data_IF_299614375364
#
_entry.id   IF_299614375364
#
_cell.length_a   1.000
_cell.length_b   1.000
_cell.length_c   1.000
_cell.angle_alpha   90.00
_cell.angle_beta   90.00
_cell.angle_gamma   90.00
#
_symmetry.space_group_name_H-M   'P 1'
#
loop_
_entity.id
_entity.type
_entity.pdbx_description
1 polymer ?
#
# COMPACT_ATOMS: atom_id res chain seq x y z
N UNK A 1 17.80 27.20 -27.65
CA UNK A 1 19.01 26.61 -27.75
C UNK A 1 19.37 25.66 -28.86
N UNK A 2 20.27 25.72 -29.38
CA UNK A 2 20.96 24.99 -30.20
C UNK A 2 21.69 23.72 -29.17
N UNK A 3 22.19 22.59 -29.64
CA UNK A 3 22.60 21.72 -28.65
C UNK A 3 23.58 22.36 -28.64
N UNK A 4 24.51 22.94 -29.26
CA UNK A 4 25.70 23.28 -29.02
C UNK A 4 25.89 24.65 -28.24
N UNK A 5 24.72 25.29 -27.95
CA UNK A 5 24.92 26.31 -26.94
C UNK A 5 24.92 26.13 -25.82
N UNK A 6 23.69 25.31 -25.84
CA UNK A 6 23.52 24.46 -24.41
C UNK A 6 24.84 23.42 -23.94
N UNK A 7 25.74 22.88 -24.55
CA UNK A 7 27.48 21.89 -24.55
C UNK A 7 28.16 23.30 -24.06
N UNK A 8 28.30 24.42 -24.93
CA UNK A 8 29.07 25.47 -24.27
C UNK A 8 28.53 25.86 -22.59
N UNK A 9 27.43 26.36 -22.62
CA UNK A 9 26.90 26.70 -21.52
C UNK A 9 27.44 25.84 -20.10
N UNK A 10 27.04 24.44 -20.34
CA UNK A 10 27.15 23.62 -19.20
C UNK A 10 28.71 23.62 -19.32
N UNK A 11 29.84 23.13 -20.50
CA UNK A 11 30.94 23.00 -20.38
C UNK A 11 31.56 24.36 -19.46
N UNK A 12 31.23 25.43 -19.33
CA UNK A 12 31.32 26.68 -18.74
C UNK A 12 31.08 26.84 -17.52
N UNK A 13 30.17 26.56 -17.05
CA UNK A 13 29.34 26.47 -15.59
C UNK A 13 30.62 24.79 -14.99
N UNK A 14 30.72 24.37 -15.66
CA UNK A 14 31.44 22.88 -14.75
C UNK A 14 32.99 23.73 -14.88
N UNK A 15 33.76 24.32 -15.90
CA UNK A 15 34.82 24.99 -15.54
C UNK A 15 35.08 26.16 -14.35
N UNK A 16 34.20 26.97 -14.53
CA UNK A 16 34.11 27.67 -13.12
C UNK A 16 33.80 26.86 -11.46
N UNK A 17 32.93 25.57 -11.61
CA UNK A 17 32.23 25.01 -10.62
C UNK A 17 34.03 24.68 -9.78
N UNK A 18 34.89 23.55 -11.26
CA UNK A 18 35.78 22.75 -11.12
C UNK A 18 37.08 24.10 -10.63
N UNK A 19 37.00 25.22 -10.86
CA UNK A 19 38.16 26.04 -10.66
C UNK A 19 37.87 26.59 -8.97
N UNK A 20 36.76 26.65 -8.25
CA UNK A 20 36.30 27.05 -7.55
C UNK A 20 36.69 25.86 -6.24
N UNK A 21 35.86 24.51 -6.43
CA UNK A 21 36.40 23.67 -6.08
C UNK A 21 37.89 23.62 -5.75
N UNK A 22 38.68 23.52 -6.82
CA UNK A 22 40.05 23.30 -6.37
C UNK A 22 41.03 24.63 -5.53
N UNK A 23 40.50 26.03 -5.64
CA UNK A 23 40.85 27.08 -4.53
C UNK A 23 40.11 27.14 -3.05
N UNK A 24 38.87 26.53 -3.47
CA UNK A 24 38.57 26.54 -1.90
C UNK A 24 38.05 25.40 -1.13
N UNK A 25 38.55 24.08 -1.85
CA UNK A 25 37.84 22.78 -0.46
C UNK A 25 37.17 21.98 -0.68
N UNK A 26 37.17 21.42 0.29
CA UNK A 26 36.05 20.25 0.30
C UNK A 26 34.18 20.92 0.60
N UNK A 27 34.13 22.24 0.46
CA UNK A 27 32.95 23.04 0.68
C UNK A 27 32.03 23.28 -0.20
N UNK A 28 33.45 23.21 -1.63
CA UNK A 28 32.62 23.64 -3.20
C UNK A 28 32.10 22.02 -3.98
N UNK A 29 32.71 20.62 -3.56
CA UNK A 29 32.65 19.56 -3.98
C UNK A 29 31.10 19.29 -4.36
N UNK A 30 30.02 19.62 -3.33
CA UNK A 30 28.91 19.84 -4.02
C UNK A 30 28.23 20.20 -5.26
N UNK A 31 28.80 21.61 -5.70
CA UNK A 31 28.73 22.82 -6.79
C UNK A 31 29.35 22.15 -7.81
N UNK A 32 30.40 21.46 -7.31
CA UNK A 32 30.74 20.91 -8.51
C UNK A 32 30.47 19.78 -9.32
N UNK A 33 30.10 18.59 -8.26
CA UNK A 33 29.26 17.48 -8.44
C UNK A 33 27.94 17.90 -9.04
N UNK A 34 27.01 19.04 -8.69
CA UNK A 34 26.03 19.27 -9.47
C UNK A 34 26.29 19.77 -10.72
N UNK A 35 27.06 20.58 -10.75
CA UNK A 35 27.69 21.20 -12.27
C UNK A 35 28.01 19.65 -13.28
N UNK A 36 28.69 19.07 -13.00
CA UNK A 36 28.94 17.55 -13.46
C UNK A 36 28.56 16.87 -14.16
N UNK A 37 26.87 16.70 -13.10
CA UNK A 37 25.64 15.98 -13.09
C UNK A 37 24.89 16.43 -14.25
N UNK A 38 24.83 17.83 -14.81
CA UNK A 38 23.65 18.91 -15.62
C UNK A 38 24.73 18.46 -16.40
N UNK A 39 25.96 18.23 -17.36
CA UNK A 39 26.37 17.86 -17.94
C UNK A 39 25.94 16.75 -19.09
N UNK A 40 25.73 15.41 -17.90
CA UNK A 40 25.57 14.63 -18.11
C UNK A 40 24.09 13.50 -18.41
N UNK A 41 23.28 14.74 -17.41
CA UNK A 41 21.84 14.03 -16.62
C UNK A 41 21.00 15.36 -17.51
N UNK A 42 19.90 14.97 -17.64
CA UNK A 42 18.66 15.19 -17.74
C UNK A 42 18.26 16.03 -16.75
N UNK A 43 16.76 17.08 -16.79
CA UNK A 43 16.48 17.41 -15.34
C UNK A 43 15.52 16.64 -14.85
N UNK A 44 15.08 15.50 -15.73
CA UNK A 44 14.76 14.24 -14.55
C UNK A 44 15.68 13.08 -14.37
N UNK A 45 16.90 13.48 -14.32
CA UNK A 45 17.87 12.69 -13.78
C UNK A 45 18.24 11.32 -14.20
N UNK A 46 17.80 11.34 -15.81
CA UNK A 46 18.10 10.34 -16.66
C UNK A 46 19.72 10.61 -17.48
N UNK A 47 20.00 10.09 -18.09
CA UNK A 47 21.18 10.28 -19.15
C UNK A 47 20.85 11.01 -20.28
N UNK A 48 21.71 12.16 -20.60
CA UNK A 48 21.09 12.70 -21.99
C UNK A 48 21.46 11.49 -23.76
N UNK A 49 20.67 11.74 -23.89
CA UNK A 49 20.68 11.16 -25.34
C UNK A 49 22.30 11.63 -25.99
N UNK A 50 22.94 10.69 -26.38
CA UNK A 50 24.28 10.64 -27.43
C UNK A 50 24.23 9.70 -28.07
N UNK A 51 24.12 9.52 -29.66
CA UNK A 51 24.18 8.67 -30.24
C UNK A 51 25.28 8.84 -31.48
N UNK A 52 25.44 7.88 -32.38
CA UNK A 52 26.87 8.23 -33.32
C UNK A 52 25.94 8.43 -34.52
N UNK A 53 26.78 9.72 -35.17
CA UNK A 53 26.09 10.75 -36.12
C UNK A 53 27.45 11.07 -37.01
N UNK A 54 26.80 11.36 -38.18
CA UNK A 54 27.89 11.85 -39.31
C UNK A 54 28.59 13.29 -38.77
N UNK A 55 27.78 14.05 -37.81
CA UNK A 55 28.43 15.31 -37.27
C UNK A 55 29.45 14.46 -36.44
N UNK A 56 29.00 13.88 -35.25
CA UNK A 56 29.93 13.79 -34.64
C UNK A 56 31.66 13.28 -35.27
N UNK A 57 30.99 12.11 -35.86
CA UNK A 57 32.09 11.54 -36.55
C UNK A 57 33.48 12.88 -36.96
N UNK A 58 32.47 13.56 -37.78
CA UNK A 58 33.33 14.99 -38.28
C UNK A 58 34.24 15.21 -37.64
N UNK A 59 33.38 15.69 -35.95
CA UNK A 59 34.13 16.28 -34.92
C UNK A 59 35.42 15.45 -34.26
N UNK A 60 35.35 14.59 -34.40
CA UNK A 60 36.19 13.33 -33.44
C UNK A 60 36.87 12.84 -34.38
N UNK A 61 36.83 12.60 -35.14
CA UNK A 61 37.02 11.19 -36.04
C UNK A 61 35.96 9.89 -35.71
N UNK A 62 36.16 8.96 -36.21
CA UNK A 62 35.56 8.06 -36.09
C UNK A 62 35.71 7.34 -34.66
N UNK A 63 36.87 7.01 -34.70
CA UNK A 63 37.46 6.29 -33.05
C UNK A 63 37.31 7.23 -32.12
N UNK A 64 37.30 9.18 -32.03
CA UNK A 64 37.20 9.80 -31.00
C UNK A 64 35.43 9.77 -30.62
N UNK A 65 34.74 9.63 -31.94
CA UNK A 65 33.20 9.95 -31.46
C UNK A 65 32.68 8.28 -31.07
N UNK A 66 33.47 7.38 -30.64
CA UNK A 66 33.36 6.02 -30.18
C UNK A 66 33.55 6.08 -28.79
N UNK A 67 34.91 6.56 -28.83
CA UNK A 67 35.32 6.98 -27.12
C UNK A 67 34.48 7.48 -26.68
N UNK A 68 34.17 8.58 -27.10
CA UNK A 68 33.12 10.27 -26.90
C UNK A 68 32.27 9.14 -25.91
N UNK A 69 31.41 8.15 -27.03
CA UNK A 69 29.74 7.64 -26.51
C UNK A 69 30.09 6.95 -25.22
N UNK A 70 31.61 6.02 -25.21
CA UNK A 70 31.62 5.65 -24.27
C UNK A 70 32.32 6.04 -23.27
N UNK A 71 32.56 7.11 -23.21
CA UNK A 71 33.25 7.77 -21.95
C UNK A 71 31.91 8.31 -21.09
N UNK A 72 31.26 8.82 -22.32
CA UNK A 72 29.85 9.81 -21.97
C UNK A 72 28.82 8.64 -20.94
N UNK A 73 29.05 7.42 -21.68
CA UNK A 73 27.89 6.25 -20.63
C UNK A 73 28.73 6.06 -19.65
N UNK A 74 29.76 5.51 -19.53
CA UNK A 74 30.44 5.19 -18.44
C UNK A 74 30.41 6.34 -17.05
N UNK A 75 31.03 7.81 -17.65
CA UNK A 75 31.09 8.78 -16.68
C UNK A 75 29.76 8.65 -16.17
N UNK A 76 28.51 8.96 -16.83
CA UNK A 76 27.15 9.16 -16.82
C UNK A 76 26.57 8.07 -15.74
N UNK A 77 27.25 6.70 -15.88
CA UNK A 77 26.27 5.88 -15.35
C UNK A 77 26.87 6.00 -13.75
N UNK A 78 28.41 6.50 -13.57
CA UNK A 78 28.75 6.77 -12.48
C UNK A 78 28.11 7.52 -11.75
N UNK A 79 27.79 9.06 -12.51
CA UNK A 79 27.04 10.09 -11.83
C UNK A 79 25.95 9.62 -11.33
N UNK A 80 24.88 8.62 -11.61
CA UNK A 80 23.74 8.00 -11.90
C UNK A 80 23.85 7.16 -10.21
N UNK A 81 24.91 6.23 -10.37
CA UNK A 81 25.02 5.58 -9.21
C UNK A 81 25.38 5.84 -7.69
N UNK A 82 26.35 7.13 -7.99
CA UNK A 82 26.95 8.00 -7.00
C UNK A 82 25.07 8.64 -6.33
N UNK A 83 24.51 9.25 -7.30
CA UNK A 83 22.90 10.19 -7.11
C UNK A 83 22.25 8.78 -6.50
N UNK A 84 22.21 7.93 -7.14
CA UNK A 84 21.70 6.71 -6.21
C UNK A 84 22.10 6.42 -4.47
N UNK A 85 22.92 6.49 -4.59
CA UNK A 85 23.55 6.00 -3.27
C UNK A 85 24.07 7.34 -2.37
N UNK A 86 23.37 8.48 -2.53
CA UNK A 86 23.41 9.46 -1.92
C UNK A 86 21.97 9.82 -1.69
N UNK A 87 20.82 9.36 -2.41
CA UNK A 87 19.39 9.23 -1.88
C UNK A 87 19.13 8.26 -1.34
N UNK A 88 19.89 7.05 -1.22
CA UNK A 88 19.54 5.83 0.00
C UNK A 88 20.06 6.38 1.25
N UNK A 89 21.23 6.82 1.37
CA UNK A 89 22.14 7.23 2.01
C UNK A 89 21.11 8.80 2.65
N UNK A 90 20.25 9.46 2.13
CA UNK A 90 19.37 10.13 2.60
C UNK A 90 18.00 9.77 3.39
N UNK A 91 17.85 8.78 2.66
CA UNK A 91 16.88 7.88 3.38
C UNK A 91 17.01 6.98 4.21
N UNK A 92 18.31 6.09 4.48
CA UNK A 92 18.65 6.01 5.76
C UNK A 92 18.70 6.62 7.34
N UNK A 93 19.00 8.01 6.91
CA UNK A 93 19.07 8.79 7.98
C UNK A 93 17.64 9.21 8.02
N UNK A 94 17.00 9.69 7.12
CA UNK A 94 15.43 10.12 7.24
C UNK A 94 14.91 9.11 8.09
N UNK A 95 14.53 7.93 7.78
CA UNK A 95 14.19 6.52 8.44
C UNK A 95 14.63 6.76 9.94
N UNK A 96 15.93 6.26 9.97
CA UNK A 96 16.62 6.27 11.74
C UNK A 96 16.10 7.53 12.49
N UNK A 97 16.34 8.74 11.83
CA UNK A 97 15.60 10.14 12.70
C UNK A 97 14.32 9.90 12.84
N UNK A 98 13.55 9.55 11.83
CA UNK A 98 12.02 9.29 12.21
C UNK A 98 11.61 8.38 13.31
N UNK A 99 12.19 7.13 13.15
CA UNK A 99 12.27 5.99 14.14
C UNK A 99 12.54 6.31 15.68
N UNK A 100 13.50 7.27 15.76
CA UNK A 100 13.92 7.45 17.16
C UNK A 100 12.64 8.63 17.62
N UNK A 101 12.70 9.58 16.83
CA UNK A 101 11.21 10.38 17.44
C UNK A 101 9.93 9.39 17.68
N UNK A 102 9.84 8.79 16.74
CA UNK A 102 8.45 7.95 16.55
C UNK A 102 8.68 6.76 18.21
N UNK A 103 9.68 6.57 18.21
CA UNK A 103 9.90 5.59 19.85
C UNK A 103 9.53 6.30 20.93
N UNK A 104 9.79 7.75 21.04
CA UNK A 104 10.00 8.45 21.90
C UNK A 104 8.61 9.13 22.20
N UNK A 105 7.67 9.24 20.86
CA UNK A 105 6.36 9.63 21.18
C UNK A 105 5.99 8.58 21.34
N UNK A 106 5.87 7.62 21.33
CA UNK A 106 5.08 6.19 21.75
C UNK A 106 5.21 6.03 23.03
N UNK A 107 6.68 6.47 23.49
CA UNK A 107 6.73 6.08 25.12
C UNK A 107 6.00 7.09 26.01
N UNK A 108 5.42 8.66 25.42
CA UNK A 108 5.29 9.60 25.80
C UNK A 108 3.62 9.32 25.64
N UNK A 109 3.07 8.59 24.61
CA UNK A 109 1.72 8.81 24.40
C UNK A 109 1.49 7.49 25.32
N UNK A 110 2.06 6.37 25.86
CA UNK A 110 2.00 4.77 26.48
C UNK A 110 1.64 5.67 28.05
N UNK A 111 2.62 6.52 28.19
CA UNK A 111 2.64 6.93 29.36
C UNK A 111 1.60 7.95 29.89
N UNK A 112 1.59 8.91 28.89
CA UNK A 112 0.14 9.79 29.32
C UNK A 112 -1.14 8.58 29.16
N UNK A 113 -1.65 7.96 28.36
CA UNK A 113 -2.74 6.73 28.53
C UNK A 113 -2.60 5.90 29.58
N UNK A 114 -1.37 5.28 30.54
CA UNK A 114 -1.46 4.91 31.57
C UNK A 114 -1.52 5.90 32.87
N UNK A 115 -1.33 7.33 32.67
CA UNK A 115 -1.52 8.34 33.71
C UNK A 115 -2.98 8.19 33.78
N UNK A 116 -3.88 7.80 32.74
CA UNK A 116 -5.29 8.38 32.63
C UNK A 116 -6.35 6.68 33.06
N UNK A 117 -5.23 5.62 33.03
CA UNK A 117 -5.86 4.27 33.25
C UNK A 117 -6.43 3.88 32.46
N UNK A 118 -6.25 4.72 30.79
CA UNK A 118 -6.79 4.13 29.40
C UNK A 118 -5.94 3.43 28.61
N UNK A 119 -7.05 2.91 28.19
CA UNK A 119 -6.43 2.02 26.82
C UNK A 119 -6.95 2.18 25.62
N UNK A 120 -6.44 1.93 24.57
CA UNK A 120 -7.52 1.99 22.97
C UNK A 120 -7.35 0.61 22.84
N UNK A 121 -7.88 0.38 21.52
CA UNK A 121 -8.13 -0.79 21.09
C UNK A 121 -6.86 -1.66 20.54
N UNK A 122 -6.29 -1.13 19.90
CA UNK A 122 -5.15 -1.46 19.46
C UNK A 122 -3.78 -2.16 20.84
N UNK A 123 -4.06 -0.73 21.90
CA UNK A 123 -3.63 -1.46 22.82
C UNK A 123 -4.11 -2.43 23.82
N UNK A 124 -4.88 -3.04 23.51
CA UNK A 124 -5.95 -3.99 23.94
C UNK A 124 -5.51 -5.27 23.19
N UNK A 125 -5.15 -5.17 22.62
CA UNK A 125 -4.95 -6.63 20.84
C UNK A 125 -3.88 -6.64 21.49
N UNK A 126 -2.12 -5.43 21.54
CA UNK A 126 -1.06 -5.83 21.76
C UNK A 126 -0.86 -6.11 23.23
N UNK A 127 -1.00 -5.36 24.23
CA UNK A 127 -1.46 -6.23 25.67
C UNK A 127 -1.31 -8.02 25.73
N UNK A 128 -2.52 -7.91 25.14
CA UNK A 128 -3.11 -9.62 25.00
C UNK A 128 -2.41 -10.11 23.94
N UNK A 129 -1.32 -9.64 23.04
CA UNK A 129 -0.67 -10.69 22.71
C UNK A 129 0.63 -10.75 23.43
N UNK A 130 1.30 -9.88 24.00
CA UNK A 130 2.24 -9.98 25.53
C UNK A 130 2.01 -10.08 26.42
N UNK A 131 0.79 -10.83 26.73
CA UNK A 131 0.71 -11.58 28.20
C UNK A 131 0.48 -12.74 27.84
N UNK A 132 0.21 -13.27 26.39
CA UNK A 132 0.66 -14.49 25.56
C UNK A 132 1.94 -14.81 25.84
N UNK A 133 2.68 -13.49 25.31
CA UNK A 133 4.00 -14.40 25.39
C UNK A 133 4.78 -14.25 26.39
N UNK A 134 4.83 -13.89 27.58
CA UNK A 134 5.62 -14.06 28.85
C UNK A 134 4.32 -14.91 29.72
N UNK A 135 5.53 -16.27 30.05
CA UNK A 135 5.60 -17.70 30.53
C UNK A 135 4.99 -17.83 31.33
N UNK A 136 5.04 -16.70 32.57
CA UNK A 136 4.16 -17.27 33.78
C UNK A 136 2.59 -16.74 33.59
N UNK A 137 2.59 -15.47 32.96
CA UNK A 137 0.91 -14.95 32.64
C UNK A 137 0.10 -15.68 31.35
N UNK A 138 0.80 -16.01 30.76
CA UNK A 138 0.50 -17.64 29.34
C UNK A 138 -0.36 -18.74 29.78
N UNK A 139 0.84 -19.45 30.66
CA UNK A 139 0.28 -20.48 31.48
C UNK A 139 -0.91 -20.26 32.06
N UNK A 140 -1.18 -19.58 32.85
CA UNK A 140 -2.44 -18.41 33.88
C UNK A 140 -3.57 -18.37 32.50
N UNK A 141 -2.93 -17.90 31.66
CA UNK A 141 -4.02 -17.45 30.63
C UNK A 141 -4.92 -18.66 30.00
N UNK A 142 -3.78 -19.77 29.36
CA UNK A 142 -3.99 -20.83 29.16
C UNK A 142 -5.03 -21.91 29.62
N UNK A 143 -4.71 -21.85 30.98
CA UNK A 143 -5.29 -22.59 31.89
C UNK A 143 -7.00 -22.09 32.08
N UNK A 144 -6.87 -20.95 31.79
CA UNK A 144 -8.31 -20.38 32.38
C UNK A 144 -9.17 -20.59 31.06
N UNK A 145 -8.59 -20.28 29.56
CA UNK A 145 -9.20 -20.64 28.21
C UNK A 145 -9.22 -21.99 28.06
N UNK A 146 -8.40 -22.94 28.44
CA UNK A 146 -8.64 -24.26 28.17
C UNK A 146 -10.13 -25.02 28.95
N UNK A 147 -10.19 -24.45 30.63
CA UNK A 147 -11.23 -24.48 30.64
C UNK A 147 -12.54 -23.95 30.71
N UNK A 148 -12.56 -23.03 29.49
CA UNK A 148 -13.58 -22.73 29.31
C UNK A 148 -13.92 -22.50 27.50
N UNK A 149 -12.92 -23.09 27.17
CA UNK A 149 -13.46 -23.38 25.44
C UNK A 149 -13.23 -24.39 24.93
N UNK A 150 -13.55 -25.23 24.20
CA UNK A 150 -13.47 -26.47 24.00
C UNK A 150 -13.23 -26.49 22.34
N UNK A 151 -13.86 -25.21 21.73
CA UNK A 151 -14.48 -24.88 20.39
C UNK A 151 -13.97 -23.27 20.34
N UNK A 152 -13.38 -22.84 18.82
CA UNK A 152 -13.37 -21.99 18.80
C UNK A 152 -13.49 -21.76 16.75
N UNK A 153 -14.85 -20.46 17.06
CA UNK A 153 -15.49 -20.37 15.89
C UNK A 153 -14.77 -19.39 15.33
N UNK A 154 -14.21 -19.00 14.21
CA UNK A 154 -13.52 -17.32 13.48
C UNK A 154 -14.35 -17.53 12.08
N UNK A 155 -15.67 -16.41 12.44
CA UNK A 155 -15.93 -15.89 11.16
C UNK A 155 -15.83 -14.56 10.30
N UNK A 156 -15.99 -14.14 8.91
CA UNK A 156 -15.29 -13.14 8.46
C UNK A 156 -14.06 -12.83 8.84
N UNK A 157 -13.11 -14.04 8.68
CA UNK A 157 -11.37 -14.22 8.72
C UNK A 157 -10.79 -13.45 7.74
N UNK A 158 -11.25 -13.65 6.50
CA UNK A 158 -10.94 -12.50 5.72
C UNK A 158 -10.21 -10.97 6.21
N UNK A 159 -11.38 -10.63 6.99
CA UNK A 159 -10.80 -9.25 7.47
C UNK A 159 -9.92 -8.95 8.97
N UNK A 160 -9.28 -9.96 9.33
CA UNK A 160 -8.60 -10.41 10.05
C UNK A 160 -7.15 -9.64 10.13
N UNK A 161 -6.71 -9.01 11.06
CA UNK A 161 -5.04 -8.33 11.18
C UNK A 161 -4.02 -9.53 11.33
N UNK A 162 -3.11 -9.08 11.08
CA UNK A 162 -1.68 -9.62 11.28
C UNK A 162 -1.22 -9.81 13.13
N UNK A 163 -1.94 -8.77 13.55
CA UNK A 163 -1.11 -9.02 15.11
C UNK A 163 -2.73 -9.51 15.69
N UNK A 164 -4.39 -9.95 15.21
CA UNK A 164 -5.09 -10.55 15.51
C UNK A 164 -4.90 -12.18 15.84
N UNK A 165 -4.26 -12.05 14.17
CA UNK A 165 -3.62 -13.86 13.89
C UNK A 165 -2.69 -14.24 14.78
N UNK A 166 -1.36 -12.95 15.65
CA UNK A 166 -0.44 -13.47 16.21
C UNK A 166 -0.73 -13.61 17.20
N UNK A 167 -2.43 -13.24 18.26
CA UNK A 167 -2.75 -13.31 19.11
C UNK A 167 -3.44 -14.78 18.94
N UNK A 168 -3.78 -15.23 18.23
CA UNK A 168 -4.32 -16.68 17.76
C UNK A 168 -3.43 -17.77 17.64
N UNK A 169 -2.28 -17.70 17.19
CA UNK A 169 -1.39 -17.98 16.98
C UNK A 169 -0.35 -18.43 18.56
N UNK A 170 -0.16 -17.28 19.03
CA UNK A 170 0.09 -17.77 20.25
C UNK A 170 -0.13 -18.37 21.15
N UNK A 171 -1.80 -18.39 21.35
CA UNK A 171 -2.55 -19.23 22.18
C UNK A 171 -2.60 -20.63 21.58
N UNK A 172 -2.54 -20.90 20.24
CA UNK A 172 -3.08 -21.84 19.50
C UNK A 172 -1.44 -22.90 19.62
N UNK A 173 -0.46 -22.41 19.48
CA UNK A 173 1.02 -23.07 19.39
C UNK A 173 0.99 -23.09 21.09
N UNK A 174 0.44 -22.81 22.29
CA UNK A 174 0.87 -23.21 23.33
C UNK A 174 0.08 -24.41 23.89
N UNK A 175 -0.48 -25.15 23.06
CA UNK A 175 -1.01 -26.60 23.53
C UNK A 175 -0.17 -27.63 22.99
N UNK A 176 -0.26 -28.54 23.65
CA UNK A 176 0.35 -30.12 23.26
C UNK A 176 -0.60 -30.80 22.67
N UNK A 177 -1.13 -31.88 21.81
CA UNK A 177 -1.70 -31.76 20.76
C UNK A 177 -3.01 -32.84 21.64
N UNK A 178 -3.03 -33.40 22.45
CA UNK A 178 -3.50 -33.96 23.55
C UNK A 178 -5.08 -33.05 23.95
N UNK A 179 -4.78 -31.99 24.21
CA UNK A 179 -5.36 -30.98 25.13
C UNK A 179 -5.79 -29.59 24.34
N UNK A 180 -5.54 -29.93 22.56
CA UNK A 180 -5.73 -28.90 21.80
C UNK A 180 -7.36 -28.56 21.49
N UNK A 181 -7.87 -27.31 21.75
CA UNK A 181 -8.98 -26.51 20.87
C UNK A 181 -9.19 -27.08 20.07
N UNK A 182 -10.54 -27.15 19.19
CA UNK A 182 -11.12 -27.43 18.06
C UNK A 182 -11.32 -26.42 17.44
N UNK A 183 -10.48 -25.81 16.05
CA UNK A 183 -10.99 -24.70 15.92
C UNK A 183 -11.62 -24.48 14.23
N UNK A 184 -12.19 -23.61 13.95
CA UNK A 184 -12.94 -23.73 12.73
C UNK A 184 -12.87 -22.14 12.28
N UNK A 185 -12.64 -21.95 11.12
CA UNK A 185 -12.33 -20.49 10.03
C UNK A 185 -13.13 -20.41 9.07
N UNK A 186 -13.82 -19.59 9.15
CA UNK A 186 -14.94 -18.94 7.84
C UNK A 186 -14.51 -18.13 7.52
N UNK A 187 -14.29 -17.62 6.41
CA UNK A 187 -13.92 -16.42 5.53
C UNK A 187 -14.10 -16.54 3.87
N UNK A 188 -13.91 -15.62 3.23
CA UNK A 188 -14.21 -15.15 1.86
C UNK A 188 -13.22 -14.50 1.47
N UNK A 189 -11.98 -14.76 0.83
CA UNK A 189 -10.60 -13.54 0.48
C UNK A 189 -11.46 -12.63 -0.26
N UNK A 190 -12.73 -13.27 -1.31
CA UNK A 190 -13.08 -12.01 -2.57
C UNK A 190 -13.88 -11.32 -1.74
N UNK A 191 -14.43 -11.20 -0.33
CA UNK A 191 -14.83 -10.19 -0.10
C UNK A 191 -14.43 -9.33 1.19
N UNK A 192 -12.73 -9.51 1.29
CA UNK A 192 -11.97 -8.86 2.56
C UNK A 192 -11.79 -6.85 1.60
N UNK A 193 -12.83 -6.24 2.52
CA UNK A 193 -12.94 -5.12 1.88
C UNK A 193 -12.38 -3.66 3.05
N UNK A 194 -12.10 -4.01 3.68
CA UNK A 194 -11.39 -3.94 4.76
C UNK A 194 -10.06 -3.39 5.56
N UNK A 195 -9.17 -3.23 4.38
CA UNK A 195 -7.76 -2.94 3.82
C UNK A 195 -7.18 -1.29 4.48
N UNK A 196 -8.07 -1.07 4.74
CA UNK A 196 -7.69 0.05 5.61
C UNK A 196 -7.71 0.15 6.82
N UNK A 197 -8.21 -0.99 7.46
CA UNK A 197 -7.90 -1.36 8.86
C UNK A 197 -7.05 -2.32 9.22
N UNK A 198 -6.27 -2.48 7.82
CA UNK A 198 -5.17 -3.24 7.73
C UNK A 198 -5.36 -5.00 8.12
N UNK A 199 -6.61 -5.19 7.25
CA UNK A 199 -6.99 -6.44 7.32
C UNK A 199 -6.25 -6.76 6.20
N UNK A 200 -5.28 -7.99 6.06
CA UNK A 200 -4.68 -8.82 4.96
C UNK A 200 -5.33 -9.85 4.50
N UNK A 201 -5.87 -10.10 3.47
CA UNK A 201 -6.20 -11.28 2.90
C UNK A 201 -5.34 -12.67 2.66
N UNK A 202 -4.36 -12.30 2.29
CA UNK A 202 -2.88 -13.46 1.98
C UNK A 202 -3.41 -14.13 3.53
N UNK A 203 -3.49 -13.63 4.94
CA UNK A 203 -3.90 -14.18 6.36
C UNK A 203 -4.55 -15.29 6.03
N UNK A 204 -5.41 -15.48 5.45
CA UNK A 204 -6.74 -16.74 4.95
C UNK A 204 -5.88 -17.93 4.66
N UNK A 205 -5.26 -17.31 3.71
CA UNK A 205 -4.36 -19.27 3.27
C UNK A 205 -3.73 -19.44 4.17
N UNK A 206 -2.56 -18.12 4.62
CA UNK A 206 -1.23 -18.98 5.76
C UNK A 206 -2.30 -19.45 6.89
N UNK A 207 -3.51 -19.10 7.38
CA UNK A 207 -4.36 -19.69 8.63
C UNK A 207 -4.44 -20.76 8.54
N UNK A 208 -5.79 -21.37 7.11
CA UNK A 208 -5.81 -22.51 6.72
C UNK A 208 -4.51 -23.05 6.42
N UNK A 209 -3.34 -23.31 5.80
CA UNK A 209 -2.39 -23.83 5.95
C UNK A 209 -1.62 -24.13 7.41
N UNK A 210 -1.73 -23.37 8.07
CA UNK A 210 -1.47 -23.44 9.60
C UNK A 210 -1.97 -24.77 9.97
N UNK A 211 -3.35 -24.67 10.14
CA UNK A 211 -4.74 -25.76 10.89
C UNK A 211 -4.33 -27.07 10.00
N UNK A 212 -4.39 -26.95 8.50
CA UNK A 212 -4.01 -28.40 7.70
C UNK A 212 -3.03 -28.75 8.40
N UNK A 213 -1.65 -28.04 8.19
CA UNK A 213 -0.55 -28.74 8.68
C UNK A 213 -0.44 -28.92 10.25
N UNK A 214 -0.89 -28.11 11.61
CA UNK A 214 -0.93 -28.86 12.60
C UNK A 214 -2.49 -28.69 13.44
N UNK A 215 -3.26 -29.29 12.94
CA UNK A 215 -4.55 -29.22 13.46
C UNK A 215 -5.66 -30.41 12.52
N UNK A 216 -4.95 -30.69 11.32
CA UNK A 216 -5.00 -31.83 10.13
C UNK A 216 -6.50 -31.22 9.96
N UNK A 217 -6.59 -29.76 9.92
CA UNK A 217 -7.96 -29.56 9.51
C UNK A 217 -8.44 -29.99 8.01
N UNK A 218 -9.58 -29.75 7.67
CA UNK A 218 -10.15 -30.10 6.34
C UNK A 218 -10.49 -28.90 5.65
N UNK A 219 -10.02 -28.21 4.50
CA UNK A 219 -10.11 -26.60 3.88
C UNK A 219 -11.91 -27.64 3.23
N UNK A 220 -12.77 -26.54 3.39
CA UNK A 220 -13.87 -27.21 2.83
C UNK A 220 -14.29 -25.52 1.91
N UNK A 221 -14.50 -25.81 0.31
CA UNK A 221 -14.73 -24.56 -0.16
C UNK A 221 -16.50 -24.92 -0.58
N UNK A 222 -16.98 -23.67 -0.53
CA UNK A 222 -18.69 -23.55 -0.91
C UNK A 222 -18.78 -22.71 -1.86
N UNK A 223 -18.92 -23.17 -3.00
CA UNK A 223 -19.09 -22.45 -4.40
C UNK A 223 -20.60 -22.27 -4.75
N UNK A 224 -21.41 -22.42 -3.73
CA UNK A 224 -22.97 -22.65 -3.13
C UNK A 224 -23.84 -21.79 -3.00
N UNK A 225 -24.71 -21.13 -3.37
CA UNK A 225 -25.44 -19.74 -2.60
C UNK A 225 -26.94 -20.26 -2.72
N UNK A 226 -27.52 -20.36 -1.12
CA UNK A 226 -28.54 -20.65 -1.05
C UNK A 226 -29.31 -19.01 -0.78
N UNK A 227 -28.44 -17.84 -1.24
CA UNK A 227 -29.24 -16.67 -0.98
C UNK A 227 -29.60 -15.72 -2.25
N UNK A 228 -29.21 -16.02 -3.28
CA UNK A 228 -28.97 -15.31 -4.34
C UNK A 228 -29.60 -16.10 -5.21
N UNK A 229 -30.75 -15.63 -6.20
CA UNK A 229 -31.30 -16.59 -7.58
C UNK A 229 -30.45 -17.29 -8.45
N UNK A 230 -30.59 -17.94 -9.22
CA UNK A 230 -30.28 -18.11 -10.78
C UNK A 230 -29.55 -16.80 -11.44
N UNK A 231 -30.56 -16.19 -11.54
CA UNK A 231 -30.18 -14.59 -12.37
C UNK A 231 -29.20 -14.09 -11.88
N UNK A 232 -29.18 -13.84 -10.89
CA UNK A 232 -27.71 -12.77 -10.12
C UNK A 232 -26.62 -13.56 -9.94
N UNK A 233 -26.82 -14.45 -9.69
CA UNK A 233 -25.31 -15.94 -10.05
C UNK A 233 -24.91 -16.15 -11.49
N UNK A 234 -25.88 -15.53 -12.12
CA UNK A 234 -25.13 -15.77 -13.70
C UNK A 234 -24.74 -14.71 -14.40
N UNK A 235 -25.31 -13.39 -13.61
CA UNK A 235 -24.12 -12.04 -13.46
C UNK A 235 -22.75 -12.09 -13.22
N UNK A 236 -22.94 -12.91 -11.96
CA UNK A 236 -21.59 -12.74 -10.85
C UNK A 236 -20.80 -13.38 -11.55
N UNK A 237 -21.10 -14.59 -12.14
CA UNK A 237 -20.14 -15.19 -13.26
C UNK A 237 -19.86 -14.57 -14.36
N UNK A 238 -20.62 -13.67 -15.23
CA UNK A 238 -20.18 -12.96 -16.47
C UNK A 238 -19.16 -11.83 -16.35
N UNK A 239 -19.43 -11.76 -14.74
CA UNK A 239 -18.85 -10.21 -14.54
C UNK A 239 -17.48 -10.89 -13.80
N UNK A 240 -16.57 -12.10 -13.33
CA UNK A 240 -15.86 -12.05 -12.69
C UNK A 240 -15.08 -13.35 -13.04
N UNK A 241 -15.90 -14.75 -13.65
CA UNK A 241 -15.14 -15.67 -14.20
C UNK A 241 -14.30 -15.48 -15.18
N UNK A 242 -12.98 -15.82 -14.93
CA UNK A 242 -11.71 -15.24 -16.29
C UNK A 242 -11.19 -14.28 -16.22
N UNK A 243 -11.43 -13.11 -15.13
CA UNK A 243 -10.58 -11.92 -15.37
C UNK A 243 -9.69 -12.29 -14.05
N UNK A 244 -8.44 -11.62 -15.00
CA UNK A 244 -7.02 -12.16 -14.08
C UNK A 244 -7.10 -11.39 -12.76
N UNK A 245 -7.70 -10.06 -12.29
CA UNK A 245 -7.68 -9.64 -10.80
C UNK A 245 -8.42 -10.33 -10.29
N UNK A 246 -10.03 -10.94 -10.58
CA UNK A 246 -10.51 -11.57 -9.53
C UNK A 246 -9.73 -12.98 -9.21
N UNK A 247 -9.11 -13.44 -9.63
CA UNK A 247 -8.19 -15.10 -9.27
C UNK A 247 -8.15 -14.93 -7.85
N UNK A 248 -8.93 -16.34 -7.18
CA UNK A 248 -9.16 -17.54 -7.63
C UNK A 248 -10.36 -17.79 -7.82
N UNK A 249 -11.37 -16.55 -8.87
CA UNK A 249 -13.04 -16.86 -8.79
C UNK A 249 -13.15 -17.92 -9.11
N UNK A 250 -13.94 -18.64 -8.56
CA UNK A 250 -14.63 -19.81 -9.14
C UNK A 250 -15.96 -19.56 -9.44
N UNK A 251 -16.40 -20.36 -10.79
CA UNK A 251 -17.59 -20.46 -11.02
C UNK A 251 -18.83 -20.45 -9.44
N UNK A 252 -19.92 -20.15 -9.19
CA UNK A 252 -20.91 -20.22 -8.53
C UNK A 252 -21.98 -20.52 -8.53
N UNK A 253 -23.13 -21.22 -7.80
CA UNK A 253 -24.20 -21.97 -8.49
C UNK A 253 -25.20 -21.63 -7.02
N UNK A 254 -26.49 -21.61 -7.54
CA UNK A 254 -27.89 -21.34 -6.77
C UNK A 254 -28.54 -22.71 -6.44
N UNK A 255 -28.37 -22.96 -5.18
CA UNK A 255 -29.59 -23.79 -4.46
C UNK A 255 -30.87 -22.86 -4.04
N UNK A 256 -31.13 -22.01 -4.51
CA UNK A 256 -32.33 -21.17 -4.21
C UNK A 256 -33.88 -21.55 -4.72
N UNK A 257 -33.59 -22.92 -5.62
CA UNK A 257 -34.63 -22.86 -6.47
C UNK A 257 -35.10 -22.30 -7.49
N UNK A 258 -36.19 -21.87 -7.76
CA UNK A 258 -37.27 -21.09 -8.57
C UNK A 258 -37.55 -19.70 -8.32
N UNK A 259 -36.37 -19.37 -7.19
CA UNK A 259 -36.61 -17.38 -6.59
C UNK A 259 -36.22 -16.80 -7.90
N UNK A 260 -37.26 -16.05 -8.07
CA UNK A 260 -37.41 -14.86 -9.08
C UNK A 260 -36.18 -13.81 -8.88
N UNK A 261 -35.03 -13.67 -9.54
CA UNK A 261 -34.12 -12.74 -9.67
C UNK A 261 -34.16 -11.65 -10.63
N UNK A 262 -33.59 -10.57 -10.51
CA UNK A 262 -33.40 -9.39 -11.93
C UNK A 262 -32.34 -8.69 -10.98
N UNK A 263 -31.58 -8.23 -12.57
CA UNK A 263 -30.41 -7.82 -12.47
C UNK A 263 -30.51 -6.46 -13.34
N UNK A 264 -30.39 -5.34 -13.20
CA UNK A 264 -30.49 -3.80 -13.98
C UNK A 264 -28.94 -3.21 -13.89
N UNK A 265 -28.61 -3.28 -14.99
CA UNK A 265 -27.13 -1.97 -14.79
C UNK A 265 -28.26 -0.47 -14.89
N UNK A 266 -27.51 0.86 -13.71
CA UNK A 266 -28.40 1.90 -14.16
C UNK A 266 -26.76 2.34 -13.93
N UNK A 267 -27.34 3.41 -15.31
CA UNK A 267 -26.13 4.61 -15.77
C UNK A 267 -25.32 4.91 -14.38
N UNK A 268 -23.58 5.21 -15.18
CA UNK A 268 -22.57 5.53 -13.92
C UNK A 268 -23.24 7.13 -13.80
N UNK A 269 -23.17 7.65 -12.67
CA UNK A 269 -22.88 9.02 -12.09
C UNK A 269 -21.35 9.55 -12.78
N UNK A 270 -21.02 10.33 -13.72
CA UNK A 270 -19.65 11.23 -14.04
C UNK A 270 -19.94 11.95 -13.01
N UNK A 271 -18.14 12.38 -12.83
CA UNK A 271 -17.74 13.77 -12.64
C UNK A 271 -18.54 15.02 -13.76
N UNK A 272 -19.30 15.74 -13.34
CA UNK A 272 -19.34 16.87 -13.96
C UNK A 272 -17.70 17.67 -14.52
N UNK A 273 -17.44 17.99 -15.45
CA UNK A 273 -16.34 19.02 -15.69
C UNK A 273 -17.19 20.34 -15.17
N UNK A 274 -16.24 20.18 -13.92
CA UNK A 274 -16.13 21.83 -13.15
C UNK A 274 -15.34 22.14 -14.81
N UNK A 275 -16.24 23.70 -14.39
CA UNK A 275 -15.89 24.98 -15.12
C UNK A 275 -14.53 25.15 -14.49
N UNK A 276 -13.48 25.51 -15.01
CA UNK A 276 -12.47 26.23 -13.76
C UNK A 276 -12.51 27.39 -13.12
N UNK A 277 -13.50 27.35 -12.41
CA UNK A 277 -14.17 28.46 -11.56
C UNK A 277 -14.54 28.10 -10.29
N UNK A 278 -13.65 27.78 -8.95
CA UNK A 278 -14.50 27.79 -7.78
C UNK A 278 -14.33 26.67 -7.38
N UNK A 279 -12.93 26.17 -7.37
CA UNK A 279 -12.47 25.43 -6.03
C UNK A 279 -11.16 26.61 -5.58
N UNK A 280 -12.02 27.45 -4.78
CA UNK A 280 -11.16 29.03 -4.29
C UNK A 280 -10.45 28.42 -2.71
N UNK A 281 -9.96 26.74 -3.01
CA UNK A 281 -9.08 26.80 -2.35
C UNK A 281 -6.84 27.32 -2.88
N UNK A 282 -6.71 28.32 -2.11
CA UNK A 282 -5.64 28.45 -2.27
C UNK A 282 -4.93 27.66 -1.81
N UNK A 283 -3.51 27.24 -2.36
CA UNK A 283 -2.39 26.35 -1.70
C UNK A 283 -2.37 26.85 -0.21
N UNK A 284 -2.73 25.93 0.34
CA UNK A 284 -2.61 26.18 1.69
C UNK A 284 -1.11 26.30 2.54
N UNK A 285 -0.38 27.33 2.69
CA UNK A 285 0.94 27.74 3.25
C UNK A 285 1.44 27.74 5.02
N UNK A 286 1.26 25.88 4.51
CA UNK A 286 1.25 25.45 5.98
C UNK A 286 0.96 24.21 6.39
N UNK A 287 1.42 23.33 7.51
CA UNK A 287 0.46 22.26 8.41
C UNK A 287 -0.38 22.98 9.11
N UNK A 288 -1.39 22.49 8.86
CA UNK A 288 -2.88 22.21 9.26
C UNK A 288 -2.51 21.99 10.85
N UNK A 289 -3.59 22.35 11.89
CA UNK A 289 -3.84 21.82 12.81
C UNK A 289 -5.17 20.97 13.40
N UNK A 290 -4.68 19.48 12.91
CA UNK A 290 -5.44 18.50 12.99
C UNK A 290 -6.49 18.85 13.89
N UNK A 291 -6.67 19.46 15.15
CA UNK A 291 -7.66 19.19 16.17
C UNK A 291 -8.23 20.69 16.42
N UNK A 292 -7.92 21.46 15.60
CA UNK A 292 -8.76 22.68 15.71
C UNK A 292 -9.67 23.51 14.03
N UNK A 293 -8.88 22.60 13.35
CA UNK A 293 -9.28 22.94 11.74
C UNK A 293 -10.26 21.78 11.44
N UNK A 294 -10.78 21.68 10.48
CA UNK A 294 -11.38 20.43 9.66
C UNK A 294 -10.74 20.81 8.19
N UNK A 295 -10.03 18.78 7.99
CA UNK A 295 -10.18 19.00 6.44
C UNK A 295 -11.00 19.75 5.66
N UNK A 296 -10.68 20.18 4.41
CA UNK A 296 -11.28 20.26 3.56
C UNK A 296 -11.14 19.33 2.35
N UNK A 297 -11.78 18.31 2.61
CA UNK A 297 -12.45 17.17 1.16
C UNK A 297 -13.32 18.24 0.39
N UNK A 298 -12.81 17.91 -1.24
CA UNK A 298 -14.12 18.10 -2.39
C UNK A 298 -15.12 17.29 -1.80
N UNK A 299 -16.27 17.47 -1.71
CA UNK A 299 -17.53 16.89 -1.58
C UNK A 299 -17.72 16.12 -2.91
N UNK A 300 -17.71 14.63 -2.88
CA UNK A 300 -17.58 13.81 -4.28
C UNK A 300 -19.37 14.25 -4.39
N UNK A 301 -19.83 14.99 -5.12
CA UNK A 301 -21.18 14.59 -5.27
C UNK A 301 -21.88 13.25 -6.17
N UNK A 302 -20.74 12.54 -7.23
CA UNK A 302 -21.01 11.55 -7.40
C UNK A 302 -21.69 10.39 -6.69
N UNK A 303 -21.31 10.18 -5.32
CA UNK A 303 -22.04 9.05 -4.65
C UNK A 303 -23.17 9.55 -4.11
N UNK A 304 -23.71 10.57 -4.08
CA UNK A 304 -24.81 11.17 -3.88
C UNK A 304 -25.40 11.03 -4.46
N UNK A 305 -25.33 11.36 -5.98
CA UNK A 305 -26.32 11.03 -6.87
C UNK A 305 -26.47 9.53 -7.17
N UNK A 306 -25.55 8.86 -7.11
CA UNK A 306 -25.54 7.16 -7.28
C UNK A 306 -26.64 6.96 -6.18
N UNK A 307 -26.74 7.10 -4.82
CA UNK A 307 -27.35 7.04 -3.81
C UNK A 307 -28.68 7.50 -4.60
N UNK A 308 -29.31 8.47 -5.04
CA UNK A 308 -30.13 9.00 -5.38
C UNK A 308 -31.05 7.92 -6.75
N UNK A 309 -29.73 7.87 -7.42
CA UNK A 309 -30.88 7.20 -8.57
C UNK A 309 -30.87 5.20 -8.32
N UNK A 310 -30.21 4.44 -7.50
CA UNK A 310 -30.65 3.67 -6.23
C UNK A 310 -32.23 3.68 -5.42
N UNK A 311 -31.74 5.02 -5.08
CA UNK A 311 -33.22 5.26 -3.98
C UNK A 311 -34.39 5.46 -5.01
N UNK A 312 -34.06 5.84 -6.09
CA UNK A 312 -35.39 6.20 -7.60
C UNK A 312 -35.57 4.72 -7.95
N UNK A 313 -34.66 3.99 -8.10
CA UNK A 313 -34.68 2.92 -8.55
C UNK A 313 -35.38 1.88 -7.24
N UNK A 314 -35.17 1.68 -6.60
CA UNK A 314 -36.19 0.94 -5.14
C UNK A 314 -37.27 1.23 -5.08
N UNK A 315 -37.51 2.30 -5.10
CA UNK A 315 -39.42 2.72 -5.15
C UNK A 315 -40.05 2.24 -6.20
N UNK A 316 -39.35 3.08 -7.72
CA UNK A 316 -40.10 2.46 -8.80
C UNK A 316 -40.40 0.54 -8.67
N UNK A 317 -39.46 -0.13 -7.97
CA UNK A 317 -39.42 -1.78 -7.09
C UNK A 317 -40.33 -2.22 -6.51
N UNK A 318 -40.58 -1.73 -5.73
CA UNK A 318 -41.28 -1.42 -4.03
C UNK A 318 -42.99 -0.88 -4.49
N UNK A 319 -43.13 0.09 -5.64
CA UNK A 319 -44.46 0.62 -5.99
C UNK A 319 -44.60 1.85 -4.68
N UNK A 320 -43.98 2.02 -4.34
CA UNK A 320 -44.08 3.37 -3.74
C UNK A 320 -43.98 4.93 -4.29
N UNK A 321 -44.84 5.31 -5.29
CA UNK A 321 -45.05 6.64 -5.85
C UNK A 321 -45.89 7.57 -4.50
#
# INVERSE_FOLDING_TARGET
>A
MSELERDKKLAQQLSAALVAGESEGFNQWPECFAALSAVFLTQSHSLRARKPSKALDKRFGADGAARFLEQHGRLGGQILLCLQQQSEEGVYRFNRHTCRVFQAFLAHVDAFKAARRQIDFVDAEWRVLQLLRDEPAAAFLQARLDARYSHVLLDEFQDTNPLQWQILLAWLDAYSDATRPGVFLVGDPKQSIYRFRRAEPKLFAAAAEFLENNFAAARCEQDTTRRNAQPIVDVVNALFLGVPEFEPFREQYSLAGSAAGRVELLPLCVAEKEEEGETNASPREGLRDPLNEADSEPVDSRRRREAEHVAAKIRQIVGAD
#
